data_IF_709767880827
#
_entry.id   IF_709767880827
#
_cell.length_a   1.000
_cell.length_b   1.000
_cell.length_c   1.000
_cell.angle_alpha   90.00
_cell.angle_beta   90.00
_cell.angle_gamma   90.00
#
_symmetry.space_group_name_H-M   'P 1'
#
loop_
_entity.id
_entity.type
_entity.pdbx_description
1 polymer ?
#
# COMPACT_ATOMS: atom_id res chain seq x y z
N UNK A 1 -4.59 6.87 -0.47
CA UNK A 1 -3.89 5.88 -1.85
C UNK A 1 -4.40 4.20 -2.09
N UNK A 2 -4.65 4.28 -3.21
CA UNK A 2 -4.99 2.68 -3.36
C UNK A 2 -3.94 1.74 -4.03
N UNK A 3 -3.96 0.49 -3.35
CA UNK A 3 -3.38 -0.61 -3.94
C UNK A 3 -4.06 -1.94 -4.31
N UNK A 4 -3.81 -2.51 -5.64
CA UNK A 4 -4.62 -2.97 -6.14
C UNK A 4 -4.84 -4.65 -6.24
N UNK A 5 -5.29 -5.27 -5.87
CA UNK A 5 -5.55 -7.03 -5.72
C UNK A 5 -6.81 -7.37 -6.97
N UNK A 6 -6.03 -8.88 -7.20
CA UNK A 6 -7.14 -9.54 -7.93
C UNK A 6 -8.06 -10.85 -6.66
N UNK A 7 -9.48 -10.76 -7.13
CA UNK A 7 -9.71 -11.07 -6.74
C UNK A 7 -11.82 -11.31 -7.16
N UNK A 8 -12.05 -12.27 -6.92
CA UNK A 8 -13.24 -12.55 -7.78
C UNK A 8 -14.72 -12.71 -7.31
N UNK A 9 -15.31 -12.63 -6.33
CA UNK A 9 -16.32 -12.44 -5.52
C UNK A 9 -16.22 -11.38 -4.32
N UNK A 10 -17.60 -11.08 -4.08
CA UNK A 10 -17.90 -10.05 -3.20
C UNK A 10 -16.60 -8.84 -3.00
N UNK A 11 -16.90 -7.42 -3.25
CA UNK A 11 -15.50 -6.99 -3.13
C UNK A 11 -15.50 -6.78 -1.84
N UNK A 12 -14.35 -7.23 -1.40
CA UNK A 12 -13.53 -6.82 0.35
C UNK A 12 -12.06 -6.13 -0.11
N UNK A 13 -12.30 -5.16 0.97
CA UNK A 13 -11.32 -4.21 1.01
C UNK A 13 -10.63 -4.35 2.05
N UNK A 14 -9.19 -3.70 1.80
CA UNK A 14 -7.82 -3.28 3.32
C UNK A 14 -8.32 -2.08 3.81
N UNK A 15 -8.54 -1.75 4.56
CA UNK A 15 -8.66 -0.34 5.05
C UNK A 15 -6.96 -0.29 5.75
N UNK A 16 -6.14 0.43 5.63
CA UNK A 16 -4.94 0.79 6.24
C UNK A 16 -4.79 2.43 6.67
N UNK A 17 -4.91 2.39 8.15
CA UNK A 17 -5.04 3.43 9.27
C UNK A 17 -3.39 4.02 9.07
N UNK A 18 -3.17 5.05 8.64
CA UNK A 18 -2.36 5.92 8.52
C UNK A 18 -2.10 7.25 8.95
N UNK A 19 -3.52 8.00 9.82
CA UNK A 19 -3.77 9.00 10.00
C UNK A 19 -2.73 9.80 11.53
N UNK A 20 -1.99 8.41 12.02
CA UNK A 20 -1.18 8.81 13.62
C UNK A 20 -1.51 10.48 13.65
N UNK A 21 -2.83 10.67 14.67
CA UNK A 21 -3.64 11.42 14.72
C UNK A 21 -2.68 12.19 16.69
N UNK A 22 -2.31 11.29 16.79
CA UNK A 22 -1.94 11.34 18.40
C UNK A 22 -0.54 11.78 19.04
N UNK A 23 -0.69 13.02 20.05
CA UNK A 23 0.33 13.38 20.56
C UNK A 23 1.38 12.46 20.81
N UNK A 24 2.98 13.04 20.13
CA UNK A 24 3.91 12.02 20.40
C UNK A 24 3.92 10.77 19.73
N UNK A 25 3.10 10.39 19.21
CA UNK A 25 3.39 9.34 18.28
C UNK A 25 3.75 9.37 16.67
N UNK A 26 4.99 9.04 16.29
CA UNK A 26 5.14 9.17 14.98
C UNK A 26 6.27 7.65 14.46
N UNK A 27 5.37 6.65 14.47
CA UNK A 27 5.98 5.48 14.12
C UNK A 27 5.39 5.01 12.72
N UNK A 28 4.01 5.52 12.25
CA UNK A 28 3.58 5.33 11.20
C UNK A 28 4.03 5.99 10.32
N UNK A 29 4.45 7.66 10.27
CA UNK A 29 5.10 8.35 9.39
C UNK A 29 6.26 7.84 9.17
N UNK A 30 7.68 7.47 10.09
CA UNK A 30 8.48 7.07 9.75
C UNK A 30 8.53 5.91 8.83
N UNK A 31 7.77 4.52 9.32
CA UNK A 31 7.76 3.58 8.03
C UNK A 31 7.26 4.33 6.74
N UNK A 32 6.20 5.35 6.36
CA UNK A 32 5.89 5.70 5.18
C UNK A 32 7.18 6.74 4.63
N UNK A 33 7.96 7.13 5.27
CA UNK A 33 8.93 8.03 5.21
C UNK A 33 10.28 7.31 4.46
N UNK A 34 11.08 5.95 5.80
CA UNK A 34 11.55 5.15 5.66
C UNK A 34 11.90 4.09 4.94
N UNK A 35 10.79 3.49 5.10
CA UNK A 35 10.58 2.09 4.06
C UNK A 35 9.01 1.74 3.37
N UNK A 36 8.71 2.73 2.68
CA UNK A 36 7.04 2.57 2.03
C UNK A 36 7.05 1.37 1.52
N UNK A 37 8.06 0.86 0.90
CA UNK A 37 7.62 -0.77 0.69
C UNK A 37 7.51 -1.57 1.55
N UNK A 38 7.81 -1.64 2.45
CA UNK A 38 7.59 -2.61 3.18
C UNK A 38 5.84 -2.30 3.99
N UNK A 39 5.59 -1.08 4.36
CA UNK A 39 3.92 -0.81 4.28
C UNK A 39 3.21 -1.85 3.00
N UNK A 40 3.97 -1.22 1.56
CA UNK A 40 2.82 -2.08 0.53
C UNK A 40 3.11 -3.61 0.60
N UNK A 41 4.15 -3.76 1.04
CA UNK A 41 4.44 -5.90 1.13
C UNK A 41 3.49 -6.28 2.12
N UNK A 42 3.16 -5.60 3.26
CA UNK A 42 2.59 -5.41 4.32
C UNK A 42 0.73 -5.53 3.64
N UNK A 43 0.64 -4.14 2.53
CA UNK A 43 -0.72 -4.34 2.03
C UNK A 43 -1.24 -6.17 1.77
N UNK A 44 -0.47 -6.22 0.52
CA UNK A 44 -0.16 -7.27 -0.38
C UNK A 44 -0.46 -8.55 0.89
N UNK A 45 0.36 -8.80 1.51
CA UNK A 45 0.38 -10.21 2.69
C UNK A 45 -1.24 -10.41 2.97
N UNK A 46 -1.55 -8.89 3.96
CA UNK A 46 -3.38 -8.75 4.46
C UNK A 46 -3.81 -8.94 3.23
N UNK A 47 -3.84 -8.14 2.07
CA UNK A 47 -4.70 -8.51 0.91
C UNK A 47 -4.64 -9.96 0.64
N UNK A 48 -3.72 -10.59 0.23
CA UNK A 48 -4.19 -12.21 -0.18
C UNK A 48 -4.87 -12.92 1.44
N UNK A 49 -3.91 -12.90 2.58
CA UNK A 49 -4.83 -13.54 3.71
C UNK A 49 -6.09 -12.76 3.83
N UNK A 50 -6.96 -11.93 3.42
CA UNK A 50 -8.40 -11.95 3.48
C UNK A 50 -8.98 -11.61 2.57
N UNK A 51 -8.47 -11.85 1.07
CA UNK A 51 -9.18 -12.37 -0.23
C UNK A 51 -9.32 -10.69 -0.31
N UNK A 52 -8.81 -9.82 -0.27
CA UNK A 52 -9.58 -7.69 -0.35
C UNK A 52 -9.06 -7.92 -1.54
N UNK A 53 -9.85 -7.15 -2.77
CA UNK A 53 -9.83 -6.72 -3.73
C UNK A 53 -8.59 -5.48 -3.77
N UNK A 54 -8.58 -4.93 -2.87
CA UNK A 54 -7.61 -3.51 -2.89
C UNK A 54 -7.09 -3.14 -1.41
N UNK A 55 -6.45 -2.13 -1.57
CA UNK A 55 -5.79 -1.77 -0.15
C UNK A 55 -6.04 0.21 -0.26
N UNK A 56 -7.07 0.48 0.79
CA UNK A 56 -6.80 1.42 0.90
C UNK A 56 -6.01 2.40 2.10
N UNK A 57 -4.87 3.12 1.86
CA UNK A 57 -4.03 3.49 2.60
C UNK A 57 -4.76 4.94 2.84
N UNK A 58 -5.40 5.30 4.37
CA UNK A 58 -5.83 6.62 4.65
C UNK A 58 -4.30 7.66 5.64
N UNK A 59 -4.31 7.96 4.85
CA UNK A 59 -2.87 8.89 5.17
C UNK A 59 -3.27 10.50 6.03
N UNK A 60 -2.88 10.65 6.60
CA UNK A 60 -3.47 11.98 7.64
C UNK A 60 -2.56 13.26 6.50
N UNK A 61 -3.44 14.34 6.46
CA UNK A 61 -3.58 15.29 5.33
C UNK A 61 -2.08 16.11 5.75
N UNK A 62 -1.96 16.31 6.48
CA UNK A 62 -0.47 17.32 7.25
C UNK A 62 0.75 16.07 6.41
N UNK A 63 0.70 14.67 6.06
CA UNK A 63 2.08 13.94 5.60
C UNK A 63 1.80 14.04 4.11
N UNK A 64 1.99 15.30 3.73
CA UNK A 64 2.02 15.30 1.91
C UNK A 64 3.12 14.54 1.32
N UNK A 65 4.38 15.21 1.75
CA UNK A 65 5.62 14.32 2.01
C UNK A 65 5.51 13.22 1.56
N UNK A 66 5.23 12.13 2.73
CA UNK A 66 5.27 10.96 3.09
C UNK A 66 4.11 10.11 2.13
N UNK A 67 3.01 10.69 1.66
CA UNK A 67 1.84 9.98 0.99
C UNK A 67 2.77 10.64 -0.82
N UNK A 68 3.69 11.12 -0.91
CA UNK A 68 4.35 11.14 -2.32
C UNK A 68 4.97 10.06 -2.70
N UNK A 69 5.70 10.08 -1.51
CA UNK A 69 7.28 9.05 -1.33
C UNK A 69 6.34 7.29 -1.31
N UNK A 70 5.35 7.46 -0.66
CA UNK A 70 4.68 6.38 -0.78
C UNK A 70 4.13 5.79 -1.79
N UNK A 71 3.91 6.80 -2.81
CA UNK A 71 2.75 6.58 -3.79
C UNK A 71 3.83 6.21 -5.31
N UNK A 72 5.15 7.47 -5.24
CA UNK A 72 6.38 6.68 -5.63
C UNK A 72 6.90 4.93 -5.84
N UNK A 73 6.76 4.58 -4.12
CA UNK A 73 6.92 3.18 -4.21
C UNK A 73 5.95 2.12 -4.41
N UNK A 74 4.63 2.50 -4.54
CA UNK A 74 3.28 1.85 -5.37
C UNK A 74 3.48 1.51 -6.61
N UNK A 75 4.03 2.94 -7.08
CA UNK A 75 4.12 3.27 -8.74
C UNK A 75 5.32 1.86 -9.29
N UNK A 76 6.34 2.06 -8.55
CA UNK A 76 7.45 1.20 -8.84
C UNK A 76 7.15 -0.45 -8.77
N UNK A 77 6.42 -1.22 -7.68
CA UNK A 77 5.53 -2.03 -7.81
C UNK A 77 4.89 -2.34 -8.79
N UNK A 78 4.15 -1.25 -9.00
CA UNK A 78 2.81 -1.46 -9.91
C UNK A 78 3.75 -1.89 -11.36
N UNK A 79 4.46 -0.73 -11.57
CA UNK A 79 5.43 -1.28 -12.89
C UNK A 79 6.30 -2.42 -12.68
N UNK A 80 7.18 -3.30 -12.33
CA UNK A 80 7.84 -3.75 -11.39
C UNK A 80 6.56 -5.49 -11.63
N UNK A 81 5.46 -5.57 -10.99
CA UNK A 81 4.46 -6.46 -11.52
C UNK A 81 3.69 -6.65 -12.95
N UNK A 82 3.78 -5.25 -13.91
CA UNK A 82 3.23 -5.55 -14.50
C UNK A 82 4.39 -6.02 -15.73
N UNK A 83 5.64 -5.63 -15.42
CA UNK A 83 6.65 -6.45 -16.20
C UNK A 83 6.66 -7.79 -16.12
N UNK A 84 6.73 -8.11 -14.66
CA UNK A 84 6.48 -9.46 -14.67
C UNK A 84 5.42 -10.38 -15.22
N UNK A 85 4.66 -9.84 -15.40
CA UNK A 85 3.42 -10.45 -16.12
C UNK A 85 3.41 -10.24 -17.55
N UNK A 86 4.26 -9.42 -17.72
CA UNK A 86 4.64 -9.54 -19.52
C UNK A 86 5.16 -10.28 -19.97
N UNK A 87 5.99 -11.02 -19.11
CA UNK A 87 7.13 -11.92 -19.74
C UNK A 87 6.18 -13.51 -19.58
N UNK A 88 6.63 -14.02 -20.86
CA UNK A 88 6.08 -15.24 -21.30
C UNK A 88 6.70 -16.27 -20.33
N UNK A 89 5.22 -16.61 -19.73
CA UNK A 89 5.53 -17.87 -18.85
C UNK A 89 6.45 -18.71 -19.45
N UNK A 90 7.29 -19.53 -18.63
CA UNK A 90 8.30 -20.76 -18.87
C UNK A 90 7.48 -21.46 -18.88
#
# INVERSE_FOLDING_TARGET
>A
MRVLFFCYFRPKYLCVNADEGEPGTCKDREIMRHDPHALVEGCLVAGVGNDAQAAYIYIRGEFYNEACILQQAINEVIFRLRFLKSLPAI
#
